data_IF_760039692692
#
_entry.id   IF_760039692692
#
_cell.length_a   1.000
_cell.length_b   1.000
_cell.length_c   1.000
_cell.angle_alpha   90.00
_cell.angle_beta   90.00
_cell.angle_gamma   90.00
#
_symmetry.space_group_name_H-M   'P 1'
#
loop_
_entity.id
_entity.type
_entity.pdbx_description
1 polymer ?
#
# COMPACT_ATOMS: atom_id res chain seq x y z
N UNK A 1 -38.02 12.09 -4.30
CA UNK A 1 -37.61 10.72 -4.46
C UNK A 1 -36.41 11.61 -5.28
N UNK A 2 -35.10 11.04 -5.46
CA UNK A 2 -33.78 11.26 -5.99
C UNK A 2 -32.96 11.69 -4.85
N UNK A 3 -32.14 10.32 -4.47
CA UNK A 3 -30.85 9.80 -4.45
C UNK A 3 -30.14 9.97 -6.10
N UNK A 4 -29.31 10.72 -6.68
CA UNK A 4 -29.37 10.47 -7.83
C UNK A 4 -28.48 9.46 -8.46
N UNK A 5 -28.19 8.69 -8.02
CA UNK A 5 -27.58 7.49 -8.46
C UNK A 5 -27.95 6.19 -9.35
N UNK A 6 -27.40 5.41 -9.97
CA UNK A 6 -27.79 4.22 -10.77
C UNK A 6 -28.44 2.93 -9.43
N UNK A 7 -27.48 3.02 -8.71
CA UNK A 7 -27.14 1.98 -7.37
C UNK A 7 -27.40 2.53 -6.45
N UNK A 8 -27.97 1.87 -5.45
CA UNK A 8 -27.72 2.05 -4.27
C UNK A 8 -26.64 1.74 -2.79
N UNK A 9 -25.60 0.72 -3.89
CA UNK A 9 -24.60 -0.17 -3.51
C UNK A 9 -23.27 -0.19 -3.85
N UNK A 10 -22.12 0.03 -3.13
CA UNK A 10 -21.37 -0.07 -4.06
C UNK A 10 -21.24 -1.60 -4.45
N UNK A 11 -21.46 -2.50 -4.28
CA UNK A 11 -21.81 -4.38 -4.49
C UNK A 11 -22.47 -4.39 -5.71
N UNK A 12 -24.21 -3.67 -5.58
CA UNK A 12 -24.65 -4.13 -6.84
C UNK A 12 -24.07 -3.10 -8.43
N UNK A 13 -23.14 -1.87 -8.01
CA UNK A 13 -22.42 -1.46 -9.04
C UNK A 13 -21.40 -2.50 -9.68
N UNK A 14 -20.81 -2.73 -8.50
CA UNK A 14 -19.50 -3.86 -9.07
C UNK A 14 -20.36 -5.21 -9.75
N UNK A 15 -21.87 -5.69 -9.73
CA UNK A 15 -22.48 -6.67 -9.74
C UNK A 15 -22.41 -6.38 -11.27
N UNK A 16 -22.91 -5.53 -11.56
CA UNK A 16 -23.33 -4.62 -12.95
C UNK A 16 -22.52 -4.59 -14.40
N UNK A 17 -20.85 -4.66 -13.51
CA UNK A 17 -20.23 -4.57 -14.62
C UNK A 17 -19.92 -5.47 -15.30
N UNK A 18 -19.55 -6.01 -16.73
CA UNK A 18 -19.24 -6.72 -17.40
C UNK A 18 -18.15 -7.76 -16.79
N UNK A 19 -18.29 -9.11 -17.04
CA UNK A 19 -17.27 -10.07 -16.91
C UNK A 19 -16.25 -9.55 -17.93
N UNK A 20 -14.93 -10.05 -17.39
CA UNK A 20 -13.60 -10.50 -18.63
C UNK A 20 -13.52 -9.05 -19.61
N UNK A 21 -14.03 -8.05 -18.77
CA UNK A 21 -13.24 -6.45 -19.91
C UNK A 21 -12.04 -6.87 -20.37
N UNK A 22 -12.02 -6.59 -21.29
CA UNK A 22 -10.76 -6.13 -22.36
C UNK A 22 -10.43 -4.80 -22.13
N UNK A 23 -11.38 -3.66 -21.50
CA UNK A 23 -11.38 -2.32 -21.47
C UNK A 23 -11.76 -2.08 -20.00
N UNK A 24 -11.53 -0.88 -19.50
CA UNK A 24 -11.66 -0.22 -18.14
C UNK A 24 -12.85 0.28 -18.61
N UNK A 25 -13.69 -0.57 -17.11
CA UNK A 25 -15.17 -0.13 -16.58
C UNK A 25 -14.90 0.61 -15.21
N UNK A 26 -15.44 2.31 -15.38
CA UNK A 26 -15.59 2.77 -14.31
C UNK A 26 -16.85 3.09 -13.49
N UNK A 27 -16.89 2.87 -12.26
CA UNK A 27 -17.67 3.16 -11.18
C UNK A 27 -17.48 4.15 -10.79
N UNK A 28 -18.39 5.32 -10.47
CA UNK A 28 -18.03 6.73 -9.88
C UNK A 28 -18.69 6.46 -8.73
N UNK A 29 -18.80 6.74 -7.14
CA UNK A 29 -19.25 6.73 -6.23
C UNK A 29 -19.14 7.65 -5.48
N UNK A 30 -20.38 8.64 -5.62
CA UNK A 30 -20.41 9.88 -5.03
C UNK A 30 -20.05 9.88 -3.28
N UNK A 31 -20.14 10.97 -2.90
CA UNK A 31 -19.55 11.00 -1.24
C UNK A 31 -20.83 10.69 -0.41
N UNK A 32 -20.02 9.72 0.23
CA UNK A 32 -21.37 8.69 1.30
C UNK A 32 -20.61 8.26 2.31
N UNK A 33 -21.28 7.24 3.31
CA UNK A 33 -21.11 6.01 3.45
C UNK A 33 -21.69 4.91 3.07
N UNK A 34 -21.24 4.15 2.72
CA UNK A 34 -21.47 2.68 2.49
C UNK A 34 -21.16 1.24 2.96
N UNK A 35 -22.51 0.96 4.16
CA UNK A 35 -21.93 -0.09 4.93
C UNK A 35 -21.99 -1.38 3.88
N UNK A 36 -21.17 -2.41 4.40
CA UNK A 36 -21.14 -3.87 3.37
C UNK A 36 -19.83 -4.04 2.43
N UNK A 37 -19.80 -5.54 2.28
CA UNK A 37 -18.38 -5.68 1.61
C UNK A 37 -18.44 -5.34 -0.08
N UNK A 38 -17.08 -4.99 -0.40
CA UNK A 38 -17.42 -4.40 -2.40
C UNK A 38 -16.54 -5.63 -2.18
N UNK A 39 -17.15 -6.93 -3.03
CA UNK A 39 -16.30 -7.87 -3.82
C UNK A 39 -16.05 -7.84 -4.78
N UNK A 40 -15.13 -7.77 -5.75
CA UNK A 40 -14.48 -7.54 -6.76
C UNK A 40 -14.17 -9.14 -7.35
N UNK A 41 -14.89 -9.61 -7.61
CA UNK A 41 -14.67 -11.36 -7.89
C UNK A 41 -13.64 -11.18 -9.37
N UNK A 42 -13.03 -12.30 -9.36
CA UNK A 42 -12.21 -13.01 -10.37
C UNK A 42 -12.43 -12.26 -11.88
N UNK A 43 -13.70 -12.33 -12.20
CA UNK A 43 -14.65 -12.00 -13.29
C UNK A 43 -14.18 -10.60 -13.81
N UNK A 44 -14.28 -9.82 -12.72
CA UNK A 44 -14.52 -8.28 -12.82
C UNK A 44 -13.20 -7.78 -13.10
N UNK A 45 -12.64 -8.30 -14.47
CA UNK A 45 -11.21 -7.59 -14.46
C UNK A 45 -11.33 -5.70 -15.30
N UNK A 46 -10.42 -5.14 -14.98
CA UNK A 46 -10.16 -3.89 -15.68
C UNK A 46 -11.18 -3.02 -15.00
N UNK A 47 -11.46 -3.30 -13.25
CA UNK A 47 -12.81 -2.41 -13.01
C UNK A 47 -12.15 -0.86 -12.53
N UNK A 48 -12.37 0.62 -12.01
CA UNK A 48 -11.97 1.41 -12.07
C UNK A 48 -12.78 1.92 -10.52
N UNK A 49 -13.17 1.91 -9.71
CA UNK A 49 -13.48 2.64 -8.71
C UNK A 49 -13.33 3.90 -7.79
N UNK A 50 -13.81 4.88 -8.78
CA UNK A 50 -13.25 6.69 -8.38
C UNK A 50 -14.14 7.17 -7.57
N UNK A 51 -13.95 7.61 -6.16
CA UNK A 51 -14.64 8.26 -5.20
C UNK A 51 -14.61 9.68 -5.67
N UNK A 52 -15.35 10.24 -4.43
CA UNK A 52 -15.74 11.98 -4.19
C UNK A 52 -13.90 12.60 -3.44
N UNK A 53 -12.99 11.42 -2.58
CA UNK A 53 -12.51 11.43 -2.16
C UNK A 53 -12.17 10.80 -0.80
N UNK A 54 -10.73 10.38 -0.53
CA UNK A 54 -10.87 9.23 0.31
C UNK A 54 -11.51 9.50 1.64
N UNK A 55 -11.79 10.24 2.41
CA UNK A 55 -12.87 11.39 3.55
C UNK A 55 -14.20 10.74 3.10
N UNK A 56 -14.36 11.56 2.15
CA UNK A 56 -16.40 12.10 2.02
C UNK A 56 -16.64 10.50 2.04
N UNK A 57 -15.65 9.70 0.66
CA UNK A 57 -16.57 8.58 -0.20
C UNK A 57 -15.98 7.55 0.48
N UNK A 58 -16.85 6.57 1.26
CA UNK A 58 -16.57 5.33 2.28
C UNK A 58 -17.21 4.38 2.38
N UNK A 59 -16.69 3.46 1.79
CA UNK A 59 -16.76 1.72 2.33
C UNK A 59 -17.00 1.32 3.64
N UNK A 60 -17.76 1.08 4.23
CA UNK A 60 -17.02 0.07 6.11
C UNK A 60 -17.59 -1.35 6.03
N UNK A 61 -17.32 -2.10 6.63
CA UNK A 61 -17.63 -2.92 7.55
C UNK A 61 -17.24 -3.69 8.85
N UNK A 62 -17.51 -4.59 9.07
CA UNK A 62 -17.08 -4.89 10.22
C UNK A 62 -16.52 -6.02 10.69
N UNK A 63 -16.42 -7.47 10.20
CA UNK A 63 -16.31 -8.60 9.76
C UNK A 63 -14.98 -8.79 10.74
N UNK A 64 -14.85 -10.16 11.24
CA UNK A 64 -13.69 -10.45 12.16
C UNK A 64 -13.79 -11.76 12.51
N UNK A 65 -12.37 -12.44 13.21
CA UNK A 65 -12.80 -13.79 13.83
C UNK A 65 -13.32 -14.00 14.67
N UNK A 66 -13.81 -13.04 15.86
CA UNK A 66 -14.16 -13.45 17.07
C UNK A 66 -15.47 -13.32 16.56
N UNK A 67 -16.05 -13.31 15.52
CA UNK A 67 -17.80 -13.77 15.17
C UNK A 67 -17.46 -14.36 13.91
N UNK A 68 -16.76 -15.66 13.96
CA UNK A 68 -16.97 -16.73 12.94
C UNK A 68 -16.34 -16.30 11.52
N UNK A 69 -15.66 -15.32 11.25
CA UNK A 69 -14.99 -14.91 9.89
C UNK A 69 -13.55 -15.29 9.95
N UNK A 70 -13.34 -16.06 8.63
CA UNK A 70 -11.69 -15.83 8.60
C UNK A 70 -11.38 -14.90 8.57
N UNK A 71 -9.86 -14.64 8.71
CA UNK A 71 -9.45 -13.48 8.35
C UNK A 71 -8.97 -13.37 6.71
N UNK A 72 -9.23 -13.96 6.30
CA UNK A 72 -9.53 -13.81 4.35
C UNK A 72 -10.73 -13.10 3.99
N UNK A 73 -11.54 -14.19 4.82
CA UNK A 73 -13.17 -13.66 4.07
C UNK A 73 -13.56 -12.23 4.89
N UNK A 74 -12.78 -11.27 5.67
CA UNK A 74 -13.33 -10.42 7.12
C UNK A 74 -12.97 -9.05 6.05
N UNK A 75 -12.39 -9.30 4.86
CA UNK A 75 -11.88 -7.80 4.02
C UNK A 75 -13.26 -7.11 3.61
N UNK A 76 -13.17 -5.88 3.92
CA UNK A 76 -14.56 -4.80 3.65
C UNK A 76 -14.54 -4.50 2.29
N UNK A 77 -13.59 -4.21 1.19
CA UNK A 77 -13.18 -4.75 0.46
C UNK A 77 -12.69 -5.35 0.10
N UNK A 78 -12.86 -6.42 -1.24
CA UNK A 78 -12.47 -7.70 -1.67
C UNK A 78 -11.90 -7.38 -3.14
N UNK A 79 -10.24 -7.29 -3.36
CA UNK A 79 -10.24 -7.50 -5.15
C UNK A 79 -9.87 -8.57 -5.13
N UNK A 80 -10.50 -9.34 -5.82
CA UNK A 80 -9.74 -10.37 -6.73
C UNK A 80 -9.95 -10.42 -8.80
N UNK A 81 -10.26 -9.84 -9.24
CA UNK A 81 -10.09 -9.07 -10.48
C UNK A 81 -8.94 -8.34 -10.96
N UNK A 82 -8.06 -8.76 -11.78
CA UNK A 82 -6.86 -8.32 -12.36
C UNK A 82 -7.25 -7.08 -12.72
N UNK A 83 -5.96 -6.27 -12.82
CA UNK A 83 -6.14 -4.23 -13.22
C UNK A 83 -6.79 -3.53 -12.77
N UNK A 84 -7.85 -4.13 -11.16
CA UNK A 84 -8.33 -3.06 -10.22
C UNK A 84 -7.75 -1.99 -10.08
N UNK A 85 -8.77 -1.20 -10.22
CA UNK A 85 -8.36 0.83 -9.53
C UNK A 85 -9.33 0.69 -8.67
N UNK A 86 -8.44 1.43 -7.54
CA UNK A 86 -9.20 2.50 -6.68
C UNK A 86 -8.69 3.42 -6.39
N UNK A 87 -9.33 4.55 -6.40
CA UNK A 87 -9.14 6.07 -6.39
C UNK A 87 -10.16 6.63 -5.60
N UNK A 88 -9.06 8.01 -4.72
CA UNK A 88 -9.98 8.44 -3.79
C UNK A 88 -11.59 7.79 -3.09
N UNK A 89 -10.99 7.10 -2.79
CA UNK A 89 -12.26 6.36 -1.68
C UNK A 89 -11.42 6.08 -0.61
N UNK A 90 -12.10 6.03 0.64
CA UNK A 90 -12.21 4.99 1.91
C UNK A 90 -12.49 3.54 2.12
N UNK A 91 -11.79 2.77 2.19
CA UNK A 91 -12.51 1.55 2.75
C UNK A 91 -11.86 0.87 4.18
N UNK A 92 -12.88 0.84 5.45
CA UNK A 92 -12.39 0.87 6.71
C UNK A 92 -13.83 -0.59 7.35
N UNK A 93 -12.54 -0.92 8.04
CA UNK A 93 -13.03 -2.04 9.03
C UNK A 93 -13.19 -1.82 10.61
N UNK A 94 -14.57 -1.63 11.03
CA UNK A 94 -15.23 -1.25 12.31
C UNK A 94 -15.05 -1.85 13.51
N UNK A 95 -14.29 -3.08 13.28
CA UNK A 95 -14.49 -4.25 14.27
C UNK A 95 -14.14 -3.78 15.59
N UNK A 96 -12.86 -2.69 15.54
CA UNK A 96 -12.28 -2.74 16.73
C UNK A 96 -11.48 -3.46 17.10
N UNK A 97 -10.12 -3.16 18.17
CA UNK A 97 -9.36 -4.01 18.61
C UNK A 97 -9.68 -5.38 19.15
N UNK A 98 -10.89 -5.31 20.16
CA UNK A 98 -11.15 -6.55 20.72
C UNK A 98 -11.28 -7.79 20.12
N UNK A 99 -11.51 -7.25 18.69
CA UNK A 99 -12.35 -8.23 17.50
C UNK A 99 -11.04 -9.20 17.27
N UNK A 100 -10.31 -8.71 17.24
CA UNK A 100 -8.22 -9.09 16.70
C UNK A 100 -8.42 -8.92 15.02
N UNK A 101 -8.58 -10.03 14.48
CA UNK A 101 -7.84 -9.73 13.14
C UNK A 101 -9.61 -9.27 12.39
N UNK A 102 -9.50 -8.07 11.72
CA UNK A 102 -10.30 -7.66 10.80
C UNK A 102 -9.83 -6.75 9.73
N UNK A 103 -10.17 -7.34 8.58
CA UNK A 103 -9.18 -6.74 7.31
C UNK A 103 -10.47 -5.47 6.84
N UNK A 104 -9.46 -4.35 6.50
CA UNK A 104 -9.89 -3.37 5.77
C UNK A 104 -10.43 -3.82 4.16
N UNK A 105 -8.94 -3.72 3.69
CA UNK A 105 -8.87 -4.27 2.37
C UNK A 105 -8.58 -5.62 2.10
N UNK A 106 -8.33 -6.10 1.09
CA UNK A 106 -7.89 -7.66 0.47
C UNK A 106 -7.54 -7.91 -0.50
N UNK A 107 -6.37 -7.81 -1.20
CA UNK A 107 -5.80 -7.86 -2.68
C UNK A 107 -5.15 -9.05 -3.15
N UNK A 108 -6.00 -9.99 -4.08
CA UNK A 108 -5.88 -11.46 -4.31
C UNK A 108 -5.63 -11.06 -6.24
N UNK A 109 -5.71 -9.94 -6.63
CA UNK A 109 -5.52 -9.89 -7.89
C UNK A 109 -4.47 -8.94 -8.14
N UNK A 110 -3.62 -9.40 -10.03
CA UNK A 110 -2.70 -8.28 -10.62
C UNK A 110 -2.78 -7.34 -10.72
N UNK A 111 -1.91 -6.59 -10.91
CA UNK A 111 -1.80 -5.11 -11.41
C UNK A 111 -2.48 -4.36 -10.73
N UNK A 112 -3.23 -4.51 -9.38
CA UNK A 112 -3.81 -4.03 -8.38
C UNK A 112 -3.21 -2.38 -8.14
N UNK A 113 -4.00 -1.23 -8.38
CA UNK A 113 -3.40 0.20 -8.19
C UNK A 113 -4.56 0.46 -7.12
N UNK A 114 -3.89 1.37 -6.31
CA UNK A 114 -5.03 2.17 -5.12
C UNK A 114 -3.87 3.17 -5.18
N UNK A 115 -4.63 4.43 -5.58
CA UNK A 115 -4.25 5.60 -5.60
C UNK A 115 -5.17 6.50 -4.69
N UNK A 116 -4.49 7.36 -3.71
CA UNK A 116 -5.43 8.18 -2.83
C UNK A 116 -6.91 7.82 -2.23
N UNK A 117 -6.32 6.40 -1.62
CA UNK A 117 -7.29 5.91 -0.73
C UNK A 117 -6.87 5.87 0.52
N UNK A 118 -8.09 5.25 1.78
CA UNK A 118 -7.68 5.36 2.79
C UNK A 118 -8.37 3.54 3.34
N UNK A 119 -7.65 3.57 4.08
CA UNK A 119 -7.58 1.62 4.40
C UNK A 119 -7.14 2.00 6.13
N UNK A 120 -8.37 1.49 6.83
CA UNK A 120 -8.74 1.88 8.18
C UNK A 120 -8.71 0.55 9.09
N UNK A 121 -8.40 0.29 9.88
CA UNK A 121 -8.86 -0.65 10.91
C UNK A 121 -7.45 -0.88 11.92
N UNK A 122 -8.28 -1.89 12.71
CA UNK A 122 -6.99 -2.49 13.85
C UNK A 122 -5.74 -3.39 13.63
N UNK A 123 -6.45 -4.71 13.84
CA UNK A 123 -5.31 -5.73 13.26
C UNK A 123 -5.46 -6.35 11.94
N UNK A 124 -4.88 -6.71 10.91
CA UNK A 124 -4.39 -7.18 9.28
C UNK A 124 -5.34 -5.82 9.20
N UNK A 125 -4.94 -4.71 8.83
CA UNK A 125 -5.75 -3.48 8.11
C UNK A 125 -5.63 -4.04 6.86
N UNK A 126 -4.52 -4.31 6.32
CA UNK A 126 -4.09 -4.62 4.77
C UNK A 126 -3.90 -5.66 4.27
N UNK A 127 -4.85 -6.56 3.67
CA UNK A 127 -4.12 -7.74 3.17
C UNK A 127 -3.65 -7.96 2.04
N UNK A 128 -2.48 -7.45 1.40
CA UNK A 128 -1.71 -7.73 0.36
C UNK A 128 -1.69 -9.32 -0.20
N UNK A 129 -2.57 -10.00 0.12
CA UNK A 129 -2.52 -11.42 -0.35
C UNK A 129 -0.90 -12.14 -1.05
N UNK A 130 -1.52 -11.44 -2.36
CA UNK A 130 -1.14 -12.18 -3.73
C UNK A 130 -0.99 -11.72 -4.95
N UNK A 131 0.54 -11.59 -5.97
CA UNK A 131 0.37 -10.89 -7.18
C UNK A 131 1.00 -9.39 -7.35
N UNK A 132 1.17 -8.98 -7.90
CA UNK A 132 1.69 -7.50 -8.10
C UNK A 132 0.79 -6.37 -7.72
N UNK A 133 0.90 -5.11 -7.00
CA UNK A 133 0.31 -4.34 -6.37
C UNK A 133 0.77 -3.28 -6.14
N UNK A 134 0.40 -1.89 -6.35
CA UNK A 134 0.67 -0.54 -6.56
C UNK A 134 0.25 0.07 -5.40
N UNK A 135 0.39 1.03 -4.60
CA UNK A 135 -0.13 1.54 -3.51
C UNK A 135 0.41 3.40 -3.39
N UNK A 136 -0.22 4.33 -3.77
CA UNK A 136 0.42 5.38 -4.03
C UNK A 136 -0.16 7.18 -3.45
N UNK A 137 0.09 7.91 -2.94
CA UNK A 137 -0.52 8.50 -2.10
C UNK A 137 -1.52 8.27 -1.04
N UNK A 138 -1.56 7.34 -0.41
CA UNK A 138 -2.36 6.51 0.47
C UNK A 138 -2.47 6.71 1.99
N UNK A 139 -3.36 6.35 2.60
CA UNK A 139 -3.13 6.53 4.32
C UNK A 139 -3.79 4.99 4.58
N UNK A 140 -2.90 4.64 5.36
CA UNK A 140 -2.96 3.43 6.09
C UNK A 140 -2.86 3.11 7.24
N UNK A 141 -3.53 3.10 8.42
CA UNK A 141 -3.82 2.92 9.69
C UNK A 141 -3.60 1.45 10.06
N UNK A 142 -3.45 0.95 11.28
CA UNK A 142 -3.80 -0.42 11.78
C UNK A 142 -3.11 0.10 13.17
N UNK A 143 -2.97 -1.64 14.00
CA UNK A 143 -1.88 -1.80 15.28
C UNK A 143 -0.84 -3.05 14.92
N UNK A 144 -1.99 -4.37 14.68
CA UNK A 144 -0.87 -5.59 14.82
C UNK A 144 -1.01 -6.03 13.13
N UNK A 145 -0.02 -6.62 12.31
CA UNK A 145 0.24 -6.95 11.21
C UNK A 145 -0.64 -6.09 10.32
N UNK A 146 -0.70 -4.94 10.28
CA UNK A 146 -1.77 -3.99 9.89
C UNK A 146 -1.63 -4.12 8.00
N UNK A 147 -0.11 -4.41 7.43
CA UNK A 147 0.57 -4.33 6.29
C UNK A 147 0.90 -5.78 6.28
N UNK A 148 0.29 -7.06 5.79
CA UNK A 148 0.58 -8.44 5.41
C UNK A 148 -0.07 -9.01 4.75
N UNK A 149 1.01 -10.26 4.03
CA UNK A 149 0.61 -11.29 2.75
C UNK A 149 1.81 -11.62 1.91
N UNK A 150 2.01 -11.97 0.77
CA UNK A 150 2.87 -12.21 0.22
C UNK A 150 2.68 -11.91 -1.49
N UNK A 151 2.13 -10.50 -1.60
CA UNK A 151 2.69 -10.32 -2.68
C UNK A 151 3.83 -9.68 -3.19
N UNK A 152 3.81 -9.02 -4.27
CA UNK A 152 4.72 -8.31 -4.95
C UNK A 152 4.43 -6.88 -4.73
N UNK A 153 4.41 -6.02 -3.44
CA UNK A 153 3.80 -4.80 -3.68
C UNK A 153 5.05 -3.93 -3.22
N UNK A 154 4.55 -2.29 -3.80
CA UNK A 154 5.56 -1.19 -3.53
C UNK A 154 4.49 -0.02 -3.02
N UNK A 155 4.52 0.45 -2.07
CA UNK A 155 3.98 1.48 -1.18
C UNK A 155 4.65 2.67 -1.20
N UNK A 156 4.07 3.51 -2.25
CA UNK A 156 5.03 4.80 -2.26
C UNK A 156 3.90 6.10 -2.33
N UNK A 157 5.03 7.01 -1.74
CA UNK A 157 4.27 8.50 -1.45
C UNK A 157 3.10 8.61 -0.40
N UNK A 158 3.03 7.36 0.96
CA UNK A 158 2.17 7.21 1.48
C UNK A 158 1.97 7.34 2.75
N UNK A 159 1.46 7.56 3.69
CA UNK A 159 1.59 7.88 4.91
C UNK A 159 1.20 6.42 5.64
N UNK A 160 2.11 5.62 6.67
CA UNK A 160 1.65 4.94 7.20
C UNK A 160 1.32 5.24 8.87
N UNK A 161 0.62 5.06 9.31
CA UNK A 161 -0.55 5.26 10.84
C UNK A 161 -0.65 4.12 11.50
N UNK A 162 0.78 3.89 12.76
CA UNK A 162 0.19 3.10 13.22
C UNK A 162 -0.82 3.64 14.18
N UNK A 163 -2.06 2.77 15.17
CA UNK A 163 -2.63 3.27 16.14
C UNK A 163 -2.46 2.82 17.40
N UNK A 164 -3.00 3.20 18.58
CA UNK A 164 -2.65 2.35 20.12
C UNK A 164 -3.94 1.44 19.77
N UNK A 165 -2.63 0.52 19.85
CA UNK A 165 -3.63 -1.15 20.73
C UNK A 165 -4.22 -1.00 22.03
N UNK A 166 -4.76 -2.31 22.01
CA UNK A 166 -5.10 -2.57 23.60
C UNK A 166 -4.41 -2.67 24.71
N UNK A 167 -4.28 -2.28 25.94
CA UNK A 167 -3.31 -2.32 27.22
C UNK A 167 -2.79 -3.77 26.56
N UNK A 168 -1.21 -3.92 26.71
CA UNK A 168 -0.33 -4.96 26.81
C UNK A 168 -0.35 -5.29 25.20
N UNK A 169 -0.60 -4.93 24.17
CA UNK A 169 0.12 -4.98 22.95
C UNK A 169 0.95 -4.39 22.31
N UNK A 170 1.97 -5.08 21.39
CA UNK A 170 2.98 -4.37 20.43
C UNK A 170 1.82 -3.88 19.25
N UNK A 171 2.34 -3.15 18.83
CA UNK A 171 2.43 -2.73 17.25
C UNK A 171 3.43 -3.43 16.13
N UNK A 172 3.03 -4.19 15.04
CA UNK A 172 3.61 -4.24 14.06
C UNK A 172 2.94 -3.77 12.48
N UNK A 173 3.97 -3.21 11.84
CA UNK A 173 3.65 -2.11 10.85
C UNK A 173 3.40 -3.50 9.61
N UNK A 174 4.22 -4.06 9.67
CA UNK A 174 4.29 -5.26 8.27
C UNK A 174 4.15 -7.11 8.92
N UNK A 175 3.95 -7.79 8.38
CA UNK A 175 3.84 -9.05 8.53
C UNK A 175 3.96 -9.73 7.33
N UNK A 176 4.76 -9.70 6.87
CA UNK A 176 5.49 -10.48 5.29
C UNK A 176 5.43 -12.19 5.30
N UNK A 177 5.03 -12.86 4.60
CA UNK A 177 4.40 -14.58 4.68
C UNK A 177 4.95 -15.71 3.52
N UNK A 178 5.93 -14.80 3.16
CA UNK A 178 6.80 -16.05 2.38
C UNK A 178 7.62 -16.78 3.00
N UNK A 179 7.16 -17.92 2.48
CA UNK A 179 7.65 -19.41 3.13
C UNK A 179 8.69 -20.15 2.72
N UNK A 180 8.89 -19.64 1.04
CA UNK A 180 10.12 -20.12 0.58
C UNK A 180 10.95 -18.99 -0.09
N UNK A 181 12.63 -19.95 -0.66
CA UNK A 181 13.63 -18.67 -0.96
C UNK A 181 13.41 -18.78 -2.47
N UNK A 182 12.70 -18.18 -3.05
CA UNK A 182 12.66 -17.94 -4.26
C UNK A 182 12.28 -16.37 -4.31
N UNK A 183 12.20 -15.78 -3.33
CA UNK A 183 12.57 -14.33 -3.29
C UNK A 183 11.81 -13.65 -4.68
N UNK A 184 10.66 -13.92 -4.73
CA UNK A 184 9.77 -13.32 -6.04
C UNK A 184 8.72 -12.06 -5.40
N UNK A 185 8.60 -12.47 -4.04
CA UNK A 185 7.74 -11.56 -3.22
C UNK A 185 8.22 -10.30 -2.56
N UNK A 186 7.43 -9.81 -2.25
CA UNK A 186 8.15 -8.68 -0.67
C UNK A 186 7.18 -7.60 -0.55
N UNK A 187 7.28 -7.00 0.75
CA UNK A 187 6.61 -5.55 1.21
C UNK A 187 7.91 -4.78 0.80
N UNK A 188 7.66 -3.38 -0.08
CA UNK A 188 8.19 -2.29 0.56
C UNK A 188 7.47 -1.18 0.19
N UNK A 189 7.81 -0.15 1.26
CA UNK A 189 7.54 0.80 1.72
C UNK A 189 8.48 1.83 0.90
N UNK A 190 8.46 2.64 0.03
CA UNK A 190 9.24 3.56 -0.09
C UNK A 190 8.92 5.09 -0.35
N UNK A 191 9.46 6.20 -0.21
CA UNK A 191 9.36 7.68 -0.45
C UNK A 191 7.82 7.94 0.58
N UNK A 192 7.89 6.80 1.84
CA UNK A 192 5.85 7.30 3.11
C UNK A 192 7.07 7.95 4.04
N UNK A 193 5.60 8.18 5.01
CA UNK A 193 6.10 9.09 6.19
C UNK A 193 5.09 7.71 6.94
N UNK A 194 5.86 7.66 7.78
CA UNK A 194 6.02 6.48 9.29
C UNK A 194 5.66 7.32 10.38
N UNK A 195 4.48 7.41 10.70
CA UNK A 195 4.30 8.70 11.92
C UNK A 195 3.13 8.06 13.11
N UNK A 196 3.19 7.85 13.67
CA UNK A 196 1.96 7.39 15.15
C UNK A 196 0.62 8.46 15.01
N UNK A 197 -0.41 7.82 15.33
CA UNK A 197 -1.31 8.45 15.50
C UNK A 197 -1.10 9.17 16.71
N UNK A 198 -2.50 10.29 17.01
CA UNK A 198 -2.39 10.63 17.96
C UNK A 198 -2.61 10.12 19.32
N UNK A 199 -3.09 9.15 19.46
CA UNK A 199 -3.93 8.86 20.36
C UNK A 199 -2.25 7.59 20.62
N UNK A 200 -1.65 7.42 19.99
CA UNK A 200 -0.32 6.48 20.23
C UNK A 200 0.51 7.29 20.41
N UNK A 201 0.81 8.34 19.84
CA UNK A 201 1.48 9.78 20.64
C UNK A 201 1.54 10.00 21.90
N UNK A 202 0.45 10.21 22.00
CA UNK A 202 -0.16 9.99 23.91
C UNK A 202 -0.13 9.47 24.60
N UNK A 203 0.42 8.49 24.48
CA UNK A 203 0.70 6.60 25.24
C UNK A 203 2.37 6.87 25.65
N UNK A 204 2.71 7.81 25.05
CA UNK A 204 4.50 8.55 25.44
C UNK A 204 5.05 7.40 25.50
N UNK A 205 5.23 6.18 24.76
CA UNK A 205 6.60 5.05 24.67
C UNK A 205 6.03 4.12 25.40
N UNK A 206 4.81 3.89 25.92
CA UNK A 206 4.20 2.75 26.65
C UNK A 206 3.92 1.79 25.85
N UNK A 207 3.87 1.83 24.47
CA UNK A 207 3.06 0.79 23.67
C UNK A 207 4.77 0.98 22.32
N UNK A 208 5.35 -0.41 22.58
CA UNK A 208 6.20 -0.89 21.65
C UNK A 208 5.50 -0.88 20.21
N UNK A 209 6.22 -0.51 19.06
CA UNK A 209 5.71 -0.22 17.72
C UNK A 209 7.23 -0.77 16.79
N UNK A 210 7.44 -1.49 15.83
CA UNK A 210 8.14 -2.27 15.09
C UNK A 210 7.82 -2.21 13.31
N UNK A 211 9.18 -1.77 13.16
CA UNK A 211 8.56 -2.13 11.18
C UNK A 211 8.00 -3.20 10.77
N UNK A 212 8.04 -4.18 12.05
CA UNK A 212 7.40 -5.66 11.48
C UNK A 212 8.12 -7.05 11.76
N UNK A 213 7.16 -7.95 11.91
CA UNK A 213 7.88 -9.69 11.85
C UNK A 213 8.06 -10.46 11.09
N UNK A 214 8.41 -11.34 10.90
CA UNK A 214 8.39 -12.68 10.01
C UNK A 214 7.38 -13.55 9.94
N UNK A 215 6.01 -13.22 9.26
CA UNK A 215 5.08 -14.68 9.56
C UNK A 215 5.43 -15.83 8.64
N UNK A 216 6.67 -15.62 7.58
CA UNK A 216 7.13 -16.56 6.99
C UNK A 216 8.27 -16.92 7.30
N UNK A 217 8.93 -17.85 6.71
CA UNK A 217 10.64 -18.24 7.47
C UNK A 217 11.91 -17.47 6.49
N UNK A 218 10.97 -16.85 4.99
CA UNK A 218 11.40 -16.48 4.23
C UNK A 218 11.13 -14.77 3.73
N UNK A 219 10.40 -14.21 5.48
CA UNK A 219 9.78 -12.90 5.42
C UNK A 219 10.75 -12.06 4.75
N UNK A 220 10.43 -11.18 3.40
CA UNK A 220 11.12 -9.86 2.83
C UNK A 220 10.45 -8.36 3.06
N UNK A 221 11.13 -7.52 3.59
CA UNK A 221 10.11 -6.57 4.09
C UNK A 221 11.57 -5.52 3.45
N UNK A 222 11.38 -4.49 3.02
CA UNK A 222 12.34 -3.07 2.86
C UNK A 222 11.84 -2.03 2.62
N UNK A 223 12.26 -0.93 3.73
CA UNK A 223 11.58 0.37 3.91
C UNK A 223 12.64 0.91 3.71
N UNK A 224 12.52 2.03 2.40
CA UNK A 224 13.78 2.90 2.04
C UNK A 224 13.13 4.25 1.63
N UNK A 225 14.12 5.23 1.57
CA UNK A 225 14.18 6.26 0.98
C UNK A 225 12.39 7.52 2.24
N UNK A 226 11.99 6.52 3.33
CA UNK A 226 11.14 7.21 4.47
C UNK A 226 11.42 7.90 5.24
N UNK A 227 10.68 8.39 5.66
CA UNK A 227 10.72 9.61 6.91
C UNK A 227 9.95 8.41 8.16
N UNK A 228 10.63 8.19 9.06
CA UNK A 228 10.04 7.30 10.44
C UNK A 228 10.53 8.47 11.63
N UNK A 229 9.29 8.22 12.24
CA UNK A 229 9.02 9.03 13.64
C UNK A 229 10.09 8.71 14.70
N UNK A 230 10.17 9.33 15.69
CA UNK A 230 10.88 8.33 17.21
C UNK A 230 10.27 7.29 17.58
N UNK A 231 9.13 7.43 17.71
CA UNK A 231 8.21 5.60 18.14
C UNK A 231 8.47 4.77 18.17
N UNK A 232 9.40 4.14 17.38
CA UNK A 232 9.43 2.80 17.07
C UNK A 232 10.53 2.43 17.82
N UNK A 233 10.67 1.43 18.21
CA UNK A 233 11.38 0.91 19.11
C UNK A 233 13.15 0.77 18.22
N UNK A 234 14.06 0.70 19.25
CA UNK A 234 15.69 0.87 18.49
C UNK A 234 15.65 -0.46 17.49
N UNK A 235 15.06 -1.29 18.38
CA UNK A 235 15.91 -2.76 17.32
C UNK A 235 14.80 -2.82 16.32
N UNK A 236 13.97 -1.98 16.14
CA UNK A 236 13.36 -1.82 14.68
C UNK A 236 12.15 -2.90 14.11
N UNK A 237 12.86 -4.37 14.29
CA UNK A 237 12.06 -5.39 13.87
C UNK A 237 11.90 -6.03 15.47
N UNK A 238 10.30 -7.26 15.13
CA UNK A 238 10.28 -8.17 16.33
C UNK A 238 10.59 -9.40 15.84
N UNK A 239 10.82 -10.32 16.85
CA UNK A 239 10.50 -12.03 16.36
C UNK A 239 9.30 -12.48 16.08
N UNK A 240 8.78 -13.27 15.32
CA UNK A 240 7.84 -13.84 15.23
C UNK A 240 7.10 -14.19 16.53
N UNK A 241 7.96 -15.20 17.04
CA UNK A 241 8.20 -16.14 18.36
C UNK A 241 9.20 -16.43 18.53
N UNK A 242 9.84 -16.80 20.01
CA UNK A 242 11.01 -17.30 20.31
C UNK A 242 11.31 -18.19 19.93
N UNK A 243 12.77 -18.33 19.21
CA UNK A 243 13.28 -19.63 18.31
C UNK A 243 12.83 -19.35 17.06
N UNK A 244 12.02 -18.60 16.54
CA UNK A 244 11.60 -18.35 15.24
C UNK A 244 13.32 -17.87 14.25
N UNK A 245 13.25 -18.97 12.89
CA UNK A 245 14.37 -18.43 12.13
C UNK A 245 14.33 -17.10 11.60
N UNK A 246 15.88 -16.62 11.85
CA UNK A 246 16.12 -15.21 11.69
C UNK A 246 17.24 -15.02 10.29
N UNK A 247 17.68 -15.92 10.19
CA UNK A 247 19.15 -16.22 9.31
C UNK A 247 17.91 -16.05 7.68
N UNK A 248 17.02 -16.63 7.37
CA UNK A 248 16.31 -16.57 6.16
C UNK A 248 15.76 -15.34 5.64
N UNK A 249 15.19 -14.76 6.21
CA UNK A 249 14.38 -13.33 5.97
C UNK A 249 15.29 -12.72 5.48
N UNK A 250 14.91 -10.89 5.20
CA UNK A 250 15.54 -10.52 4.28
C UNK A 250 14.70 -9.02 4.78
N UNK A 251 15.20 -7.98 5.89
CA UNK A 251 14.71 -7.08 6.03
C UNK A 251 15.59 -6.05 6.26
N UNK A 252 15.73 -5.51 5.17
CA UNK A 252 16.15 -3.91 4.84
C UNK A 252 15.68 -2.31 4.89
N UNK A 253 16.81 -1.83 5.49
CA UNK A 253 16.46 -0.61 5.68
C UNK A 253 17.34 0.51 4.89
N UNK A 254 17.52 1.22 3.75
CA UNK A 254 18.12 2.20 2.88
C UNK A 254 17.44 3.59 2.68
N UNK A 255 18.66 4.21 3.61
CA UNK A 255 18.42 5.98 2.62
C UNK A 255 17.26 6.53 4.02
N UNK A 256 16.63 6.09 5.00
CA UNK A 256 15.19 6.34 5.51
C UNK A 256 15.67 7.75 5.86
N UNK A 257 15.22 8.54 6.70
CA UNK A 257 15.47 9.80 7.35
C UNK A 257 14.44 9.89 8.84
N UNK A 258 14.57 10.88 10.11
CA UNK A 258 14.08 11.45 11.10
C UNK A 258 14.32 10.54 12.31
N UNK A 259 13.68 10.59 12.91
CA UNK A 259 14.52 10.67 14.69
C UNK A 259 14.47 8.64 14.84
N UNK A 260 13.50 7.97 14.14
CA UNK A 260 13.31 6.74 13.91
C UNK A 260 13.99 6.17 13.33
N UNK A 261 15.06 6.36 12.77
CA UNK A 261 15.02 5.84 11.31
C UNK A 261 17.08 5.82 11.36
N UNK A 262 17.31 5.76 13.51
CA UNK A 262 18.68 5.70 13.59
C UNK A 262 18.59 3.90 13.28
N UNK A 263 19.62 3.37 12.92
CA UNK A 263 20.09 1.88 12.52
C UNK A 263 20.78 1.09 13.66
N UNK A 264 21.65 2.35 14.61
CA UNK A 264 23.12 1.53 15.26
C UNK A 264 22.21 1.04 16.68
N UNK A 265 21.13 0.67 16.89
CA UNK A 265 20.31 -0.07 17.68
C UNK A 265 19.17 -1.29 17.51
N UNK A 266 19.43 -1.66 15.96
CA UNK A 266 19.19 -2.65 15.54
C UNK A 266 19.14 -3.61 15.83
N UNK A 267 18.27 -4.59 15.80
CA UNK A 267 18.58 -6.20 15.80
C UNK A 267 19.80 -6.64 15.06
N UNK A 268 20.36 -7.95 15.52
CA UNK A 268 21.89 -8.12 14.94
C UNK A 268 21.44 -9.86 14.23
N UNK A 269 20.30 -9.82 14.13
CA UNK A 269 20.02 -11.35 12.82
C UNK A 269 20.88 -10.82 11.37
N UNK A 270 20.86 -12.12 10.95
CA UNK A 270 21.67 -12.17 9.55
C UNK A 270 20.94 -12.37 8.36
N UNK A 271 19.36 -12.10 8.52
CA UNK A 271 18.92 -11.56 7.46
C UNK A 271 18.16 -10.29 7.50
N UNK A 272 19.12 -9.30 8.45
CA UNK A 272 18.76 -7.65 8.64
C UNK A 272 19.74 -7.23 8.06
N UNK A 273 19.26 -6.28 7.74
CA UNK A 273 20.53 -5.34 6.37
C UNK A 273 20.08 -3.81 6.47
N UNK A 274 21.17 -3.32 6.58
CA UNK A 274 20.98 -2.04 6.42
C UNK A 274 22.18 -1.76 4.79
N UNK A 275 21.21 -1.28 4.33
CA UNK A 275 21.41 -1.28 2.99
C UNK A 275 22.14 -0.49 2.59
N UNK A 276 23.58 -0.39 1.81
CA UNK A 276 24.47 0.90 1.86
C UNK A 276 24.54 1.04 0.07
N UNK A 277 24.17 -0.38 -0.74
CA UNK A 277 24.67 -0.33 -2.10
C UNK A 277 23.35 0.14 -2.45
N UNK A 278 23.14 1.48 -3.36
CA UNK A 278 22.04 1.57 -4.02
C UNK A 278 21.80 0.54 -5.32
N UNK A 279 22.90 -0.40 -5.79
CA UNK A 279 22.12 -1.31 -7.05
C UNK A 279 21.44 -2.14 -5.70
N UNK A 280 21.59 -2.62 -4.41
CA UNK A 280 20.87 -3.82 -3.99
C UNK A 280 19.32 -2.80 -3.65
N UNK A 281 19.46 -1.67 -3.19
CA UNK A 281 17.94 -1.07 -3.25
C UNK A 281 17.68 -1.06 -4.81
N UNK A 282 18.09 -0.78 -5.85
CA UNK A 282 17.38 -0.69 -7.16
C UNK A 282 16.22 -1.88 -7.38
N UNK A 283 16.63 -3.08 -6.35
CA UNK A 283 16.07 -4.23 -7.30
C UNK A 283 14.65 -4.10 -5.99
N UNK A 284 14.29 -3.47 -5.22
CA UNK A 284 13.19 -2.77 -5.02
C UNK A 284 11.80 -2.06 -5.14
N UNK A 285 12.87 -1.54 -6.51
CA UNK A 285 11.83 -0.03 -6.48
C UNK A 285 10.62 -0.55 -7.75
N UNK A 286 9.86 -0.16 -8.28
CA UNK A 286 8.69 -0.08 -8.69
C UNK A 286 8.91 -0.81 -9.91
N UNK A 287 9.86 -0.58 -11.12
CA UNK A 287 10.35 -0.81 -12.15
C UNK A 287 11.10 -2.51 -12.01
N UNK A 288 11.30 -3.06 -10.69
CA UNK A 288 12.05 -4.35 -10.52
C UNK A 288 11.46 -4.98 -9.96
N UNK A 289 10.54 -4.57 -8.85
CA UNK A 289 10.06 -5.53 -8.06
C UNK A 289 8.55 -5.95 -8.49
N UNK A 290 7.54 -5.03 -8.93
CA UNK A 290 6.41 -5.19 -9.78
C UNK A 290 6.20 -4.94 -11.30
N UNK A 291 7.61 -4.81 -11.76
CA UNK A 291 7.48 -4.75 -12.94
C UNK A 291 6.72 -3.41 -13.74
N UNK A 292 6.65 -2.54 -13.19
CA UNK A 292 5.65 -1.24 -13.03
C UNK A 292 6.14 -0.84 -14.20
N UNK A 293 6.74 -0.61 -14.74
CA UNK A 293 6.83 0.15 -16.20
C UNK A 293 5.99 -0.49 -17.43
N UNK A 294 5.87 -1.72 -17.16
CA UNK A 294 4.84 -2.33 -18.22
C UNK A 294 3.65 -2.07 -18.44
N UNK A 295 2.74 -1.50 -16.89
CA UNK A 295 1.54 -1.63 -16.93
C UNK A 295 1.17 -0.45 -15.81
N UNK A 296 1.68 0.76 -15.43
CA UNK A 296 1.66 1.87 -14.92
C UNK A 296 1.27 2.89 -15.43
N UNK A 297 2.33 3.21 -16.41
CA UNK A 297 1.71 3.92 -17.56
C UNK A 297 0.53 3.92 -18.30
N UNK A 298 -0.57 3.15 -18.30
CA UNK A 298 -1.74 3.14 -19.11
C UNK A 298 -2.53 3.10 -17.72
N UNK A 299 -2.33 3.48 -16.30
CA UNK A 299 -2.97 3.68 -15.54
C UNK A 299 -3.31 5.20 -15.07
N UNK A 300 -2.33 6.09 -15.47
CA UNK A 300 -2.22 7.39 -15.45
C UNK A 300 -2.26 7.58 -13.80
N UNK A 301 -1.59 7.22 -12.82
CA UNK A 301 -0.83 7.38 -11.54
C UNK A 301 0.37 7.82 -11.54
N UNK A 302 0.58 8.76 -11.34
CA UNK A 302 2.45 9.06 -10.99
C UNK A 302 2.69 8.25 -9.87
N UNK A 303 4.04 7.99 -10.79
CA UNK A 303 4.75 7.25 -9.63
C UNK A 303 5.99 7.03 -9.76
N UNK A 304 7.48 7.08 -8.86
CA UNK A 304 8.74 6.70 -9.05
C UNK A 304 9.36 5.59 -9.98
N UNK A 305 9.54 5.39 -10.69
CA UNK A 305 9.77 4.05 -11.36
C UNK A 305 11.10 3.70 -10.54
N UNK A 306 12.31 4.31 -10.09
CA UNK A 306 13.35 3.88 -9.21
C UNK A 306 13.38 4.01 -8.06
N UNK A 307 14.77 4.42 -7.47
CA UNK A 307 15.08 5.38 -6.31
C UNK A 307 14.53 6.63 -6.70
N UNK A 308 13.96 7.45 -5.32
CA UNK A 308 13.74 9.00 -5.47
C UNK A 308 14.70 9.98 -5.20
N UNK A 309 16.34 9.51 -5.69
CA UNK A 309 17.24 10.11 -4.84
C UNK A 309 17.44 11.67 -6.40
N UNK A 310 17.08 12.96 -6.32
CA UNK A 310 17.26 13.96 -6.91
C UNK A 310 18.68 14.12 -6.85
N UNK A 311 19.29 13.71 -5.77
CA UNK A 311 21.42 13.99 -5.45
C UNK A 311 21.80 13.53 -6.61
N UNK A 312 21.39 13.04 -7.58
CA UNK A 312 22.15 12.64 -8.55
C UNK A 312 21.90 13.59 -9.82
N UNK A 313 21.29 14.66 -9.44
CA UNK A 313 20.86 15.65 -10.82
C UNK A 313 20.99 17.13 -10.05
N UNK A 314 22.10 17.57 -9.24
CA UNK A 314 22.37 18.69 -9.43
C UNK A 314 24.05 18.57 -10.01
N UNK A 315 24.09 19.20 -11.10
CA UNK A 315 25.65 19.47 -11.54
C UNK A 315 25.74 20.57 -10.74
N UNK A 316 26.98 19.61 -10.28
CA UNK A 316 28.07 20.56 -9.64
C UNK A 316 28.56 21.56 -10.98
N UNK A 317 28.36 22.51 -11.01
CA UNK A 317 28.90 23.59 -11.83
C UNK A 317 30.25 23.73 -11.21
N UNK A 318 30.90 23.66 -10.53
CA UNK A 318 32.03 24.44 -9.55
C UNK A 318 32.56 23.14 -9.21
N UNK A 319 33.39 22.02 -10.26
CA UNK A 319 34.63 21.76 -9.62
C UNK A 319 35.25 20.75 -10.79
N UNK A 320 36.19 22.01 -11.82
CA UNK A 320 36.97 21.51 -12.98
C UNK A 320 38.10 20.53 -12.38
N UNK A 321 37.95 18.75 -12.08
CA UNK A 321 39.12 18.35 -12.27
C UNK A 321 38.33 16.44 -12.69
N UNK A 322 38.81 16.15 -13.87
CA UNK A 322 38.16 15.12 -14.80
C UNK A 322 38.57 13.87 -14.48
N UNK A 323 37.62 13.38 -14.37
CA UNK A 323 37.52 11.90 -15.03
C UNK A 323 36.51 11.18 -15.70
N UNK A 324 36.61 10.78 -17.46
CA UNK A 324 35.31 10.59 -17.88
C UNK A 324 35.07 8.86 -17.48
N UNK A 325 34.21 8.34 -17.62
CA UNK A 325 33.30 6.96 -17.68
C UNK A 325 32.20 7.21 -18.22
N UNK A 326 31.75 7.38 -19.45
CA UNK A 326 30.64 7.47 -20.22
C UNK A 326 30.15 6.02 -20.45
N UNK A 327 29.26 5.51 -20.09
CA UNK A 327 28.11 4.88 -20.66
C UNK A 327 26.82 5.00 -20.31
N UNK A 328 26.19 6.60 -20.18
CA UNK A 328 24.58 6.64 -19.56
C UNK A 328 23.91 8.03 -20.12
N UNK A 329 24.87 8.57 -21.32
CA UNK A 329 24.33 9.61 -21.79
C UNK A 329 24.08 9.62 -23.09
N UNK A 330 23.41 8.17 -23.80
CA UNK A 330 22.98 8.07 -25.05
C UNK A 330 21.38 8.24 -25.12
N UNK A 331 21.09 7.65 -24.00
CA UNK A 331 19.29 7.48 -23.66
C UNK A 331 18.52 8.89 -23.47
N UNK A 332 19.64 9.55 -22.92
CA UNK A 332 18.24 10.70 -22.17
C UNK A 332 17.96 11.73 -23.28
N UNK A 333 18.97 12.11 -24.55
CA UNK A 333 18.72 12.88 -25.68
C UNK A 333 17.82 12.56 -26.70
N UNK A 334 16.78 11.69 -26.29
CA UNK A 334 16.03 11.40 -27.01
C UNK A 334 14.05 11.57 -26.84
N UNK A 335 14.38 11.80 -25.43
CA UNK A 335 13.18 11.90 -24.55
C UNK A 335 12.33 13.51 -24.53
N UNK A 336 13.18 14.24 -24.61
CA UNK A 336 12.81 16.03 -24.26
C UNK A 336 12.05 16.79 -25.13
N UNK A 337 11.94 15.54 -26.45
CA UNK A 337 11.33 16.82 -27.52
C UNK A 337 9.63 16.69 -27.74
N UNK A 338 9.51 15.88 -27.23
CA UNK A 338 7.77 15.51 -27.55
C UNK A 338 6.87 15.39 -26.14
N UNK A 339 6.68 16.54 -25.30
CA UNK A 339 5.58 16.98 -25.05
C UNK A 339 4.68 18.21 -25.46
N UNK A 340 3.07 17.49 -25.76
CA UNK A 340 2.27 18.20 -25.89
C UNK A 340 1.25 18.38 -24.98
N UNK A 341 1.59 20.03 -24.27
CA UNK A 341 0.24 20.19 -23.09
C UNK A 341 -0.86 19.68 -23.75
N UNK A 342 -1.44 18.46 -23.65
CA UNK A 342 -2.88 17.86 -23.91
C UNK A 342 -3.53 18.00 -22.47
N UNK A 343 -4.77 18.96 -22.21
CA UNK A 343 -5.81 18.90 -21.60
C UNK A 343 -6.41 17.54 -22.38
N UNK A 344 -6.65 16.71 -21.62
CA UNK A 344 -7.23 15.62 -22.29
C UNK A 344 -8.92 16.10 -21.65
N UNK A 345 -9.15 16.91 -23.18
CA UNK A 345 -10.94 16.43 -23.37
C UNK A 345 -11.21 14.67 -23.13
N UNK A 346 -11.66 14.27 -22.21
CA UNK A 346 -12.30 13.19 -22.59
C UNK A 346 -13.49 12.72 -23.30
N UNK A 347 -13.65 13.08 -24.65
CA UNK A 347 -14.42 12.36 -25.60
C UNK A 347 -14.06 11.09 -26.16
N UNK A 348 -15.05 10.27 -25.36
CA UNK A 348 -14.85 8.46 -25.01
C UNK A 348 -16.02 8.53 -24.04
N UNK A 349 -17.57 7.98 -24.80
CA UNK A 349 -18.43 7.44 -23.54
C UNK A 349 -17.86 6.79 -22.54
N UNK A 350 -17.89 7.59 -21.29
CA UNK A 350 -17.70 6.62 -19.85
C UNK A 350 -19.17 5.81 -20.01
N UNK A 351 -18.85 4.75 -20.04
CA UNK A 351 -20.22 4.23 -19.10
C UNK A 351 -19.72 4.21 -17.66
N UNK A 352 -19.67 5.40 -16.85
CA UNK A 352 -19.96 5.97 -15.81
C UNK A 352 -21.28 5.93 -14.95
N UNK A 353 -21.39 4.66 -14.13
CA UNK A 353 -22.46 3.90 -13.56
C UNK A 353 -22.07 4.93 -12.17
N UNK A 354 -23.41 5.28 -11.18
CA UNK A 354 -23.02 6.72 -10.24
C UNK A 354 -23.52 6.03 -9.35
N UNK A 355 -22.94 5.58 -7.87
CA UNK A 355 -23.28 5.18 -6.60
C UNK A 355 -23.71 6.22 -5.74
N UNK A 356 -25.07 6.03 -5.01
CA UNK A 356 -25.58 7.15 -4.15
C UNK A 356 -25.92 6.71 -2.91
N UNK A 357 -26.14 7.34 -1.28
CA UNK A 357 -26.05 6.53 0.27
C UNK A 357 -27.50 6.68 -0.12
N UNK A 358 -27.90 6.26 1.23
CA UNK A 358 -29.21 5.32 1.56
C UNK A 358 -29.77 6.98 2.13
N UNK A 359 -30.67 7.65 2.15
CA UNK A 359 -31.18 8.70 3.09
C UNK A 359 -31.90 7.86 4.08
N UNK A 360 -31.37 7.59 5.61
CA UNK A 360 -32.55 7.56 6.18
C UNK A 360 -33.93 8.05 6.19
N UNK A 361 -34.83 7.67 6.18
CA UNK A 361 -36.32 8.29 6.70
C UNK A 361 -35.78 8.69 8.05
N UNK A 362 -35.60 10.39 7.86
CA UNK A 362 -36.28 10.54 9.72
C UNK A 362 -37.40 10.07 9.96
#
# INVERSE_FOLDING_TARGET
MHGGGTFRTVQEAIDSAPNMSDTRYTIYVKQGVYTGQAIVGKEKQNLFLIGDGMDPTVVTGSLNIHEGKETFDSGTLVVEGDGFIAQDMGFFNTAGPEKEQAVAVRVSGDRVVMNRCKMDAYQDTLYVHHHRQFYTNCVITGTIDFIFGNARVVIQSSQIIPRKPRPGQENMITAQSASNDKRSTGIVIQNCTILPSLDLAAANGSVKTYLGRPWGNFSRTVIMESFIGEFIDAKGWHPWKEGWPLDKLYYGEFENCGPGANTSGRVQWDGYHVISDPLEALNFTVAQLIDGDEWLPFVGVDYTSGLMNRRFLVKDEDNNNGMDWGVGSKLLKQFNETLPNHLIKRNGNLLSVNVGPQRNAT
#
